data_IF_393932111495
#
_entry.id   IF_393932111495
#
_cell.length_a   1.000
_cell.length_b   1.000
_cell.length_c   1.000
_cell.angle_alpha   90.00
_cell.angle_beta   90.00
_cell.angle_gamma   90.00
#
_symmetry.space_group_name_H-M   'P 1'
#
loop_
_entity.id
_entity.type
_entity.pdbx_description
1 polymer ?
#
# COMPACT_ATOMS: atom_id res chain seq x y z
N UNK A 1 22.01 2.75 6.13
CA UNK A 1 21.20 2.46 6.90
C UNK A 1 20.23 1.60 6.89
N UNK A 2 19.70 0.09 7.20
CA UNK A 2 18.71 -0.34 6.99
C UNK A 2 17.70 -0.20 7.85
N UNK A 3 16.51 0.16 7.14
CA UNK A 3 14.99 0.35 8.06
C UNK A 3 14.56 -1.47 8.61
N UNK A 4 14.62 -1.41 9.67
CA UNK A 4 14.18 -2.91 9.90
C UNK A 4 12.66 -2.94 10.20
N UNK A 5 11.69 -1.86 10.02
CA UNK A 5 10.15 -1.31 9.67
C UNK A 5 10.01 -0.31 8.73
N UNK A 6 9.36 -0.69 7.81
CA UNK A 6 8.69 0.34 7.22
C UNK A 6 7.14 0.05 6.92
N UNK A 7 6.31 1.29 7.10
CA UNK A 7 4.92 1.35 7.33
C UNK A 7 4.23 2.15 6.19
N UNK A 8 3.58 1.62 4.67
CA UNK A 8 2.67 2.31 4.04
C UNK A 8 1.58 2.77 4.76
N UNK A 9 0.95 4.38 4.53
CA UNK A 9 0.54 4.88 4.78
C UNK A 9 -0.59 5.47 3.63
N UNK A 10 -2.08 5.24 3.66
CA UNK A 10 -2.87 5.47 2.31
C UNK A 10 -4.53 5.97 3.07
N UNK A 11 -4.32 6.08 4.19
CA UNK A 11 -5.90 6.51 5.19
C UNK A 11 -5.56 7.87 4.89
N UNK A 12 -7.15 8.17 4.89
CA UNK A 12 -7.25 9.38 4.90
C UNK A 12 -7.34 9.51 6.25
N UNK A 13 -7.14 11.58 6.62
CA UNK A 13 -6.73 11.71 7.82
C UNK A 13 -8.36 11.88 8.82
N UNK A 14 -8.11 11.16 9.44
CA UNK A 14 -9.72 11.39 10.72
C UNK A 14 -9.26 10.73 11.93
N UNK A 15 -10.16 11.56 13.14
CA UNK A 15 -10.03 11.44 14.41
C UNK A 15 -9.45 9.78 14.72
N UNK A 16 -10.18 8.62 13.93
CA UNK A 16 -10.12 7.21 14.47
C UNK A 16 -8.71 6.81 13.38
N UNK A 17 -8.66 7.00 12.82
CA UNK A 17 -7.52 6.91 11.74
C UNK A 17 -6.24 7.45 11.97
N UNK A 18 -6.16 8.95 12.69
CA UNK A 18 -4.83 9.24 13.21
C UNK A 18 -4.95 8.16 14.78
N UNK A 19 -5.75 8.37 15.20
CA UNK A 19 -5.12 7.97 17.04
C UNK A 19 -4.37 6.29 16.92
N UNK A 20 -5.48 5.78 15.76
CA UNK A 20 -5.12 4.02 15.14
C UNK A 20 -3.59 4.10 14.87
N UNK A 21 -3.38 5.11 14.17
CA UNK A 21 -2.11 5.61 13.61
C UNK A 21 -0.81 5.62 14.75
N UNK A 22 -1.05 6.30 15.38
CA UNK A 22 -0.08 7.33 16.83
C UNK A 22 -0.57 5.50 17.59
N UNK A 23 -1.34 4.83 17.89
CA UNK A 23 -1.17 3.78 19.13
C UNK A 23 -0.55 2.78 18.34
N UNK A 24 -0.76 2.34 16.97
CA UNK A 24 0.30 1.26 16.48
C UNK A 24 1.16 1.65 16.35
N UNK A 25 2.44 3.12 16.03
CA UNK A 25 3.66 3.53 16.07
C UNK A 25 4.24 3.57 17.68
N UNK A 26 3.37 3.71 18.42
CA UNK A 26 3.74 4.03 19.48
C UNK A 26 4.24 2.64 20.20
N UNK A 27 3.64 1.91 19.88
CA UNK A 27 3.68 -0.06 20.54
C UNK A 27 4.96 -0.37 19.34
N UNK A 28 5.59 0.00 18.51
CA UNK A 28 7.16 0.02 17.87
C UNK A 28 8.06 0.52 18.60
N UNK A 29 8.06 1.65 19.24
CA UNK A 29 9.45 2.54 19.43
C UNK A 29 9.75 1.59 21.08
N UNK A 30 9.88 0.53 20.66
CA UNK A 30 11.47 -0.19 21.72
C UNK A 30 12.35 -0.72 21.28
N UNK A 31 12.51 -0.94 19.92
CA UNK A 31 13.59 -1.64 19.49
C UNK A 31 14.62 -0.15 18.71
N UNK A 32 16.10 0.10 18.51
CA UNK A 32 17.14 0.86 18.47
C UNK A 32 17.31 0.66 16.62
N UNK A 33 16.16 0.34 15.75
CA UNK A 33 16.32 0.20 14.79
C UNK A 33 15.42 1.73 13.98
N UNK A 34 16.05 2.25 12.52
CA UNK A 34 14.82 3.35 11.65
C UNK A 34 14.08 2.39 11.47
N UNK A 35 12.87 3.90 11.48
CA UNK A 35 11.73 3.07 11.27
C UNK A 35 11.37 4.06 9.69
N UNK A 36 10.95 3.94 8.53
CA UNK A 36 9.83 4.28 7.91
C UNK A 36 9.05 4.32 7.83
N UNK A 37 8.06 5.34 7.11
CA UNK A 37 6.66 5.82 7.20
C UNK A 37 6.47 6.54 6.23
N UNK A 38 5.72 5.28 4.74
CA UNK A 38 5.92 6.32 3.87
C UNK A 38 4.38 6.55 3.49
N UNK A 39 4.05 7.78 3.13
CA UNK A 39 2.78 8.92 2.80
C UNK A 39 2.48 8.20 1.29
N UNK A 40 1.44 7.75 0.92
CA UNK A 40 0.94 7.82 -0.22
C UNK A 40 -0.69 7.74 -0.60
N UNK A 41 -0.67 8.26 -1.45
CA UNK A 41 -2.45 8.78 -1.85
C UNK A 41 -2.69 9.79 -0.57
N UNK A 42 -3.89 9.64 -0.43
CA UNK A 42 -4.81 9.98 1.02
C UNK A 42 -3.87 9.55 1.95
N UNK A 43 -2.81 9.13 1.87
CA UNK A 43 -2.18 9.33 3.24
C UNK A 43 -1.09 10.82 3.22
N UNK A 44 -0.90 11.63 1.87
CA UNK A 44 -0.54 12.10 2.01
C UNK A 44 -0.90 14.16 2.67
N UNK A 45 -2.21 13.42 2.54
CA UNK A 45 -2.98 14.32 3.41
C UNK A 45 -3.00 14.47 4.89
N UNK A 46 -2.42 13.07 5.69
CA UNK A 46 -1.89 12.89 6.88
C UNK A 46 -0.59 13.16 7.13
N UNK A 47 -0.11 12.90 6.20
CA UNK A 47 1.64 14.09 6.24
C UNK A 47 1.66 15.38 6.38
N UNK A 48 0.85 15.85 5.66
CA UNK A 48 0.59 17.52 5.91
C UNK A 48 0.05 17.97 6.96
N UNK A 49 -1.30 17.29 7.61
CA UNK A 49 -1.89 17.90 8.87
C UNK A 49 -0.76 17.15 10.30
N UNK A 50 0.12 15.97 10.10
CA UNK A 50 1.65 16.12 10.85
C UNK A 50 2.65 17.05 10.57
N UNK A 51 2.82 17.41 9.43
CA UNK A 51 4.03 18.32 9.57
C UNK A 51 3.27 20.21 10.28
N UNK A 52 1.91 20.04 9.82
CA UNK A 52 1.75 21.45 10.44
C UNK A 52 0.96 21.46 12.06
N UNK A 53 1.87 20.25 12.93
CA UNK A 53 1.42 20.32 13.57
C UNK A 53 -0.01 19.78 14.44
N UNK A 54 -0.47 19.14 13.80
CA UNK A 54 -1.83 19.34 13.53
C UNK A 54 -2.43 18.06 14.70
N UNK A 55 -1.54 17.11 14.61
CA UNK A 55 -1.95 15.38 15.07
C UNK A 55 -0.77 14.73 16.18
N UNK A 56 -0.33 15.78 17.00
CA UNK A 56 0.91 15.56 17.43
C UNK A 56 2.27 15.41 17.03
N UNK A 57 2.80 15.45 17.76
CA UNK A 57 4.23 15.19 16.74
C UNK A 57 5.22 13.28 16.62
N UNK A 58 5.08 13.03 15.72
CA UNK A 58 5.43 11.72 15.33
C UNK A 58 7.08 12.53 15.92
N UNK A 59 7.86 11.74 16.46
CA UNK A 59 9.13 11.19 17.28
C UNK A 59 10.02 10.98 15.08
N UNK A 60 10.42 12.66 14.89
CA UNK A 60 11.30 12.48 14.16
C UNK A 60 12.44 11.92 13.86
N UNK A 61 13.05 11.68 15.31
CA UNK A 61 14.54 11.19 16.06
C UNK A 61 13.80 9.30 15.08
N UNK A 62 12.63 8.82 15.72
CA UNK A 62 12.82 7.62 15.24
C UNK A 62 12.09 7.27 14.19
N UNK A 63 11.08 8.24 13.05
CA UNK A 63 10.87 7.91 11.87
C UNK A 63 11.06 9.04 11.08
N UNK A 64 11.33 8.05 10.26
CA UNK A 64 11.93 8.42 8.69
C UNK A 64 10.71 8.65 7.79
N UNK A 65 10.33 9.79 7.36
CA UNK A 65 8.97 10.36 7.36
C UNK A 65 9.36 10.55 5.69
N UNK A 66 8.41 9.94 5.00
CA UNK A 66 8.19 10.10 3.29
C UNK A 66 7.47 10.35 2.85
N UNK A 67 7.04 11.23 1.48
CA UNK A 67 5.77 11.08 0.96
C UNK A 67 5.75 10.51 -0.76
N UNK A 68 5.05 9.78 -0.96
CA UNK A 68 4.96 9.57 -2.96
C UNK A 68 4.82 11.03 -3.14
N UNK A 69 6.11 11.32 -3.73
CA UNK A 69 6.50 12.73 -4.82
C UNK A 69 5.40 12.22 -5.51
N UNK A 70 4.77 12.10 -6.01
CA UNK A 70 3.81 12.30 -7.43
C UNK A 70 2.68 12.17 -6.61
N UNK A 71 2.18 11.35 -5.81
CA UNK A 71 1.18 11.82 -4.91
C UNK A 71 1.13 13.55 -4.08
N UNK A 72 2.26 13.68 -3.68
CA UNK A 72 2.22 15.28 -3.04
C UNK A 72 2.03 16.05 -4.18
N UNK A 73 3.37 16.14 -5.01
CA UNK A 73 2.84 17.34 -6.74
C UNK A 73 1.33 17.49 -6.89
N UNK A 74 0.34 16.26 -7.01
CA UNK A 74 -0.75 16.24 -7.44
C UNK A 74 -1.40 16.88 -6.87
N UNK A 75 -1.57 16.58 -5.50
CA UNK A 75 -2.75 17.56 -4.56
C UNK A 75 -2.36 19.05 -4.26
N UNK A 76 -0.58 18.85 -3.89
CA UNK A 76 -0.44 20.31 -3.56
C UNK A 76 0.31 21.59 -4.53
N UNK A 77 -0.06 21.06 -5.90
CA UNK A 77 1.13 21.78 -6.86
C UNK A 77 2.58 21.96 -6.08
N UNK A 78 3.10 21.51 -5.18
CA UNK A 78 4.34 22.16 -4.45
C UNK A 78 5.70 20.53 -5.49
N UNK A 79 6.62 21.42 -5.44
CA UNK A 79 7.93 20.85 -5.93
C UNK A 79 8.53 20.15 -4.59
N UNK A 80 8.41 20.28 -3.29
CA UNK A 80 8.55 19.64 -2.38
C UNK A 80 7.94 19.87 -1.10
N UNK A 81 7.90 18.79 -0.11
CA UNK A 81 7.18 18.67 0.70
C UNK A 81 8.19 19.34 2.10
N UNK A 82 7.17 20.33 2.90
CA UNK A 82 7.84 21.32 4.45
C UNK A 82 8.21 19.53 5.24
N UNK A 83 9.58 20.18 5.50
CA UNK A 83 10.59 19.63 6.62
C UNK A 83 9.59 19.10 7.84
N UNK A 84 9.39 17.71 8.88
CA UNK A 84 10.97 16.91 8.29
C UNK A 84 10.09 15.90 6.80
N UNK A 85 9.57 16.23 6.17
CA UNK A 85 8.63 15.24 5.04
C UNK A 85 10.06 15.34 4.09
N UNK A 86 10.42 13.79 3.53
CA UNK A 86 10.84 13.98 2.66
C UNK A 86 9.83 13.32 1.14
N UNK A 87 10.13 14.10 -0.23
CA UNK A 87 9.46 13.78 -1.35
C UNK A 87 10.71 12.27 -1.56
N UNK A 88 9.60 11.01 -1.73
CA UNK A 88 10.46 10.13 -2.20
C UNK A 88 9.37 9.10 -3.44
N UNK A 89 10.37 8.38 -4.33
CA UNK A 89 9.64 7.59 -5.20
C UNK A 89 9.36 6.05 -4.84
N UNK A 90 7.96 5.70 -5.97
CA UNK A 90 7.34 4.46 -5.35
C UNK A 90 8.42 3.50 -5.61
N UNK A 91 9.61 3.55 -5.86
CA UNK A 91 10.59 2.38 -6.23
C UNK A 91 11.83 2.67 -4.92
N UNK A 92 11.62 4.25 -4.71
CA UNK A 92 12.48 4.05 -3.10
C UNK A 92 11.33 3.15 -2.04
N UNK A 93 10.25 2.90 -1.77
CA UNK A 93 9.23 2.44 -1.14
C UNK A 93 9.32 1.02 -1.51
N UNK A 94 9.78 0.17 -2.62
CA UNK A 94 9.54 -0.95 -2.35
C UNK A 94 11.05 -1.28 -2.30
N UNK A 95 12.27 -0.87 -2.47
CA UNK A 95 13.59 -0.83 -2.48
C UNK A 95 13.68 -1.09 -0.37
N UNK A 96 12.90 -0.02 0.47
CA UNK A 96 12.38 -0.64 1.59
C UNK A 96 11.35 -1.60 1.68
N UNK A 97 10.84 -1.72 1.28
CA UNK A 97 10.16 -3.06 1.57
C UNK A 97 11.02 -4.12 1.11
N UNK A 98 11.80 -4.34 0.08
CA UNK A 98 12.65 -5.77 0.20
C UNK A 98 13.57 -5.87 1.10
N UNK A 99 14.07 -4.91 1.76
CA UNK A 99 14.57 -4.78 2.81
C UNK A 99 14.51 -4.90 4.26
N UNK A 100 13.50 -4.49 4.64
CA UNK A 100 12.13 -4.38 6.21
C UNK A 100 11.78 -5.79 6.73
N UNK A 101 12.35 -5.82 7.81
CA UNK A 101 11.98 -7.34 8.63
C UNK A 101 10.63 -6.89 8.99
N UNK A 102 9.66 -6.00 8.96
CA UNK A 102 8.64 -5.72 9.55
C UNK A 102 8.06 -4.73 8.51
N UNK A 103 6.89 -5.57 8.18
CA UNK A 103 5.98 -4.07 7.13
C UNK A 103 4.17 -4.25 7.34
N UNK A 104 3.99 -2.81 7.61
CA UNK A 104 2.58 -2.78 8.25
C UNK A 104 1.72 -2.17 6.84
N UNK A 105 1.16 -1.91 6.50
CA UNK A 105 0.07 -1.25 5.77
C UNK A 105 -1.66 -1.05 6.38
N UNK A 106 -1.62 0.81 6.30
CA UNK A 106 -2.60 1.25 6.49
C UNK A 106 -3.35 1.28 5.29
N UNK A 107 -4.32 1.03 4.86
CA UNK A 107 -5.23 1.06 3.38
C UNK A 107 -6.58 2.10 3.74
N UNK A 108 -6.84 2.38 3.19
CA UNK A 108 -8.62 3.17 2.59
C UNK A 108 -9.54 2.60 3.29
N UNK A 109 -9.95 1.28 3.84
CA UNK A 109 -10.97 0.58 4.04
C UNK A 109 -10.93 0.09 6.06
N UNK A 110 -9.87 0.44 6.58
CA UNK A 110 -9.45 -0.27 7.78
C UNK A 110 -8.06 -1.22 8.09
N UNK A 111 -8.23 -1.28 9.77
CA UNK A 111 -6.72 -1.84 10.09
C UNK A 111 -5.76 -2.40 9.53
N UNK A 112 -4.43 -2.23 10.11
CA UNK A 112 -3.11 -3.28 9.39
C UNK A 112 -3.35 -4.24 9.31
N UNK A 113 -2.62 -4.70 8.13
CA UNK A 113 -2.11 -6.16 7.96
C UNK A 113 -1.07 -5.88 8.80
N UNK A 114 -0.52 -6.62 10.09
CA UNK A 114 0.56 -6.80 10.67
C UNK A 114 0.77 -7.84 10.44
N UNK A 115 1.75 -7.91 9.06
CA UNK A 115 2.42 -9.03 9.54
C UNK A 115 3.54 -9.86 9.89
N UNK A 116 3.85 -9.66 10.96
CA UNK A 116 5.40 -10.58 11.55
C UNK A 116 5.80 -11.17 10.53
N UNK A 117 7.20 -11.07 9.77
CA UNK A 117 7.54 -12.45 9.24
C UNK A 117 8.31 -13.15 10.41
N UNK A 118 6.94 -14.23 10.64
CA UNK A 118 8.36 -15.08 11.34
C UNK A 118 9.49 -15.69 11.27
N UNK A 119 10.50 -15.02 12.00
CA UNK A 119 11.97 -15.15 11.15
C UNK A 119 12.57 -16.30 11.15
N UNK A 120 11.58 -17.77 11.67
CA UNK A 120 11.99 -19.09 11.77
C UNK A 120 11.22 -19.60 10.10
N UNK A 121 10.56 -18.97 9.30
CA UNK A 121 10.12 -19.63 8.26
C UNK A 121 10.63 -18.90 7.12
N UNK A 122 12.28 -19.32 7.17
CA UNK A 122 13.48 -18.92 6.13
C UNK A 122 13.30 -19.91 5.09
N UNK A 123 11.76 -19.53 4.74
CA UNK A 123 11.69 -20.59 3.07
C UNK A 123 10.73 -19.68 2.56
N UNK A 124 10.92 -18.71 2.27
CA UNK A 124 11.31 -18.64 0.85
C UNK A 124 10.34 -17.74 -0.61
N UNK A 125 9.84 -17.27 -0.24
CA UNK A 125 8.34 -16.32 -0.69
C UNK A 125 8.99 -15.57 -0.78
N UNK A 126 9.39 -14.43 -2.15
CA UNK A 126 9.23 -13.55 -2.22
C UNK A 126 8.25 -12.46 -2.65
N UNK A 127 7.17 -13.31 -2.33
CA UNK A 127 5.90 -12.93 -3.15
C UNK A 127 5.38 -11.83 -2.18
N UNK A 128 4.71 -10.49 -3.01
CA UNK A 128 4.07 -9.31 -3.02
C UNK A 128 2.37 -9.88 -3.34
N UNK A 129 1.60 -9.35 -2.11
CA UNK A 129 0.49 -9.62 -2.70
C UNK A 129 -0.43 -7.91 -2.24
N UNK A 130 -1.10 -7.65 -3.34
CA UNK A 130 -1.64 -5.90 -3.43
C UNK A 130 -2.63 -6.69 -2.89
N UNK A 131 -3.29 -5.94 -2.29
CA UNK A 131 -5.10 -6.52 -1.51
C UNK A 131 -5.74 -4.91 -2.00
N UNK A 132 -6.97 -5.09 -2.59
CA UNK A 132 -7.82 -3.69 -2.80
C UNK A 132 -8.99 -4.19 -2.39
N UNK A 133 -9.40 -3.81 -0.94
CA UNK A 133 -10.51 -4.32 -1.13
C UNK A 133 -11.75 -3.13 -0.77
N UNK A 134 -11.34 -1.80 -0.90
CA UNK A 134 -11.96 -0.95 -1.05
C UNK A 134 -12.78 -0.31 -2.34
N UNK A 135 -13.78 0.24 -2.44
CA UNK A 135 -14.31 0.88 -3.59
C UNK A 135 -13.23 2.02 -3.63
N UNK A 136 -12.70 2.49 -5.11
CA UNK A 136 -12.39 3.66 -5.31
C UNK A 136 -13.45 4.49 -4.99
N UNK A 137 -13.17 5.83 -3.79
CA UNK A 137 -13.91 6.97 -3.66
C UNK A 137 -13.81 8.05 -4.54
N UNK A 138 -12.72 8.18 -5.49
CA UNK A 138 -12.86 8.77 -6.46
C UNK A 138 -11.79 8.11 -8.01
N UNK A 139 -12.34 8.97 -9.10
CA UNK A 139 -10.92 8.62 -9.87
C UNK A 139 -9.48 8.57 -9.49
N UNK A 140 -8.90 9.58 -8.99
CA UNK A 140 -7.93 9.66 -8.28
C UNK A 140 -7.50 8.33 -7.61
N UNK A 141 -8.10 8.42 -6.94
CA UNK A 141 -7.37 6.92 -5.78
C UNK A 141 -7.26 5.53 -6.52
N UNK A 142 -8.82 5.69 -7.59
CA UNK A 142 -8.08 4.64 -8.54
C UNK A 142 -6.75 4.34 -9.24
N UNK A 143 -6.89 5.64 -10.06
CA UNK A 143 -5.25 5.93 -10.53
C UNK A 143 -3.82 5.45 -9.44
N UNK A 144 -4.38 5.47 -8.29
CA UNK A 144 -3.40 6.10 -7.26
C UNK A 144 -2.95 4.59 -6.92
N UNK A 145 -4.06 3.80 -6.75
CA UNK A 145 -4.36 2.01 -6.27
C UNK A 145 -3.60 1.39 -7.90
N UNK A 146 -4.00 1.96 -8.76
CA UNK A 146 -3.34 1.38 -10.22
C UNK A 146 -1.69 1.58 -10.33
N UNK A 147 -1.11 2.75 -9.53
CA UNK A 147 0.21 3.66 -9.64
C UNK A 147 1.30 2.53 -8.62
N UNK A 148 0.52 2.26 -7.63
CA UNK A 148 1.47 1.32 -6.21
C UNK A 148 1.35 -0.39 -7.06
N UNK A 149 0.61 -0.51 -8.29
CA UNK A 149 0.80 -2.38 -8.81
C UNK A 149 1.62 -1.69 -9.75
N UNK A 150 1.40 -1.11 -10.83
CA UNK A 150 2.54 -0.58 -11.62
C UNK A 150 4.06 -0.62 -11.32
N UNK A 151 3.71 0.45 -10.04
CA UNK A 151 5.70 0.51 -9.20
C UNK A 151 6.14 -0.83 -9.14
N UNK A 152 5.14 -1.85 -8.41
CA UNK A 152 5.45 -3.13 -7.83
C UNK A 152 5.91 -4.10 -9.19
N UNK A 153 5.11 -4.22 -10.64
CA UNK A 153 5.65 -4.41 -11.94
C UNK A 153 6.62 -3.73 -13.10
N UNK A 154 6.93 -2.92 -12.41
CA UNK A 154 8.02 -2.12 -12.93
C UNK A 154 9.83 -2.82 -12.39
N UNK A 155 9.88 -2.39 -10.88
CA UNK A 155 10.73 -3.40 -10.25
C UNK A 155 10.54 -5.38 -10.64
N UNK A 156 10.29 -5.72 -11.42
CA UNK A 156 9.82 -6.88 -11.43
C UNK A 156 9.65 -7.83 -9.98
N UNK A 157 9.11 -7.30 -8.88
CA UNK A 157 8.26 -8.13 -8.11
C UNK A 157 7.64 -9.51 -8.52
N UNK A 158 8.04 -10.24 -7.72
CA UNK A 158 7.24 -11.70 -7.95
C UNK A 158 5.23 -10.89 -7.37
N UNK A 159 5.09 -10.16 -7.95
CA UNK A 159 4.02 -9.86 -7.21
C UNK A 159 1.85 -10.26 -7.62
N UNK A 160 1.25 -9.85 -6.84
CA UNK A 160 0.03 -10.28 -7.84
C UNK A 160 -1.07 -9.26 -6.79
N UNK A 161 -2.24 -9.00 -7.93
CA UNK A 161 -3.50 -8.10 -7.57
C UNK A 161 -4.68 -8.84 -6.92
N UNK A 162 -5.19 -8.86 -5.71
CA UNK A 162 -6.17 -8.98 -5.25
C UNK A 162 -7.26 -8.51 -4.87
N UNK A 163 -8.32 -8.24 -5.37
CA UNK A 163 -9.88 -7.58 -5.90
C UNK A 163 -10.63 -8.25 -4.69
N UNK A 164 -11.51 -7.66 -4.23
CA UNK A 164 -12.55 -8.64 -3.25
C UNK A 164 -13.38 -7.11 -2.60
N UNK A 165 -14.66 -8.03 -2.95
CA UNK A 165 -15.71 -7.00 -1.77
C UNK A 165 -16.15 -5.99 -2.63
N UNK A 166 -15.57 -4.44 -2.13
CA UNK A 166 -15.93 -3.35 -2.59
C UNK A 166 -15.37 -2.97 -3.48
N UNK A 167 -13.75 -3.51 -3.81
CA UNK A 167 -12.41 -2.96 -4.40
C UNK A 167 -12.87 -3.80 -5.63
N UNK A 168 -14.10 -4.96 -5.94
CA UNK A 168 -14.20 -4.95 -7.28
C UNK A 168 -14.38 -3.99 -8.48
N UNK A 169 -14.96 -2.94 -7.69
CA UNK A 169 -15.21 -1.94 -8.21
C UNK A 169 -14.11 -0.80 -9.12
N UNK A 170 -12.93 -1.15 -8.57
CA UNK A 170 -11.73 -0.47 -9.47
C UNK A 170 -11.87 -1.24 -10.93
N UNK A 171 -11.95 -2.44 -10.83
CA UNK A 171 -12.23 -3.27 -12.34
C UNK A 171 -13.32 -2.84 -13.05
N UNK A 172 -14.56 -2.43 -12.54
CA UNK A 172 -15.81 -1.77 -13.46
C UNK A 172 -15.57 -0.65 -14.23
N UNK A 173 -16.46 -0.81 -15.61
CA UNK A 173 -16.46 0.32 -16.71
C UNK A 173 -15.13 0.81 -17.04
N UNK A 174 -14.84 1.96 -17.43
CA UNK A 174 -13.64 3.01 -17.62
C UNK A 174 -12.55 2.71 -16.78
N UNK A 175 -12.63 2.74 -15.55
CA UNK A 175 -11.70 2.33 -15.18
C UNK A 175 -11.05 0.88 -15.09
N UNK A 176 -11.47 0.02 -15.78
CA UNK A 176 -10.60 -1.29 -15.70
C UNK A 176 -9.64 -1.06 -17.00
N UNK A 177 -9.29 -0.02 -17.67
CA UNK A 177 -9.06 -0.17 -18.63
C UNK A 177 -7.21 0.17 -18.30
N UNK A 178 -6.86 0.45 -17.17
CA UNK A 178 -5.54 0.56 -16.97
C UNK A 178 -5.08 -0.70 -16.70
N UNK A 179 -6.15 -1.57 -15.65
CA UNK A 179 -5.45 -2.81 -15.36
C UNK A 179 -5.66 -4.06 -16.46
N UNK A 180 -6.35 -3.78 -17.16
CA UNK A 180 -6.38 -4.64 -18.13
C UNK A 180 -4.93 -4.30 -18.97
N UNK A 181 -4.13 -3.27 -19.42
CA UNK A 181 -2.99 -3.42 -19.65
C UNK A 181 -1.99 -3.86 -18.99
N UNK A 182 -1.93 -4.66 -17.01
CA UNK A 182 -1.22 -4.53 -16.73
C UNK A 182 -1.40 -6.40 -17.20
N UNK A 183 -3.06 -6.68 -17.24
CA UNK A 183 -2.52 -8.26 -18.06
C UNK A 183 -2.70 -8.92 -19.38
N UNK A 184 -2.74 -7.43 -20.11
CA UNK A 184 -2.77 -7.72 -21.72
C UNK A 184 -0.99 -8.28 -22.16
N UNK A 185 0.08 -7.07 -21.15
CA UNK A 185 1.63 -6.97 -20.74
C UNK A 185 1.90 -8.15 -19.95
N UNK A 186 1.26 -9.12 -19.10
CA UNK A 186 1.56 -10.24 -18.39
C UNK A 186 2.42 -9.35 -16.90
N UNK A 187 1.67 -7.99 -16.83
CA UNK A 187 2.52 -7.36 -15.61
C UNK A 187 2.42 -7.95 -14.75
N UNK A 188 1.33 -8.72 -14.14
CA UNK A 188 1.09 -8.80 -12.76
C UNK A 188 -0.02 -10.00 -12.67
N UNK A 189 -1.00 -10.67 -12.23
CA UNK A 189 -1.27 -11.54 -11.78
C UNK A 189 -2.66 -11.50 -11.10
N UNK A 190 -3.93 -10.50 -11.87
CA UNK A 190 -4.95 -10.05 -11.18
C UNK A 190 -6.12 -10.95 -11.03
N UNK A 191 -6.38 -10.92 -9.71
CA UNK A 191 -7.31 -11.88 -9.05
C UNK A 191 -8.56 -11.05 -8.73
N UNK A 192 -9.53 -11.97 -8.63
CA UNK A 192 -11.05 -11.42 -8.18
C UNK A 192 -11.31 -12.30 -7.06
N UNK A 193 -11.62 -11.75 -5.73
CA UNK A 193 -12.73 -12.96 -5.06
C UNK A 193 -13.84 -12.83 -5.43
N UNK A 194 -14.61 -13.60 -5.73
CA UNK A 194 -15.87 -13.54 -5.63
C UNK A 194 -16.71 -12.84 -6.66
N UNK A 195 -15.85 -12.89 -7.99
CA UNK A 195 -16.87 -11.63 -8.94
C UNK A 195 -17.21 -11.76 -10.28
N UNK A 196 -18.46 -12.00 -9.30
CA UNK A 196 -19.72 -12.38 -10.03
C UNK A 196 -20.71 -11.21 -11.16
N UNK A 197 -19.96 -11.64 -11.90
CA UNK A 197 -20.68 -10.39 -13.36
C UNK A 197 -20.74 -9.17 -13.24
N UNK A 198 -19.41 -8.86 -12.34
CA UNK A 198 -18.99 -7.18 -12.13
C UNK A 198 -17.65 -6.89 -12.93
N UNK A 199 -16.98 -8.14 -13.62
CA UNK A 199 -15.45 -7.96 -14.75
C UNK A 199 -15.89 -8.53 -15.89
N UNK A 200 -15.33 -7.29 -17.15
CA UNK A 200 -16.09 -7.76 -18.28
C UNK A 200 -15.23 -8.87 -18.79
N UNK A 201 -16.15 -9.55 -19.28
CA UNK A 201 -15.56 -11.17 -20.08
C UNK A 201 -14.13 -11.17 -20.57
N UNK A 202 -13.56 -9.68 -21.47
CA UNK A 202 -12.31 -9.93 -22.28
C UNK A 202 -11.64 -9.53 -21.43
N UNK A 203 -11.46 -9.31 -19.60
CA UNK A 203 -10.69 -9.08 -19.05
C UNK A 203 -9.52 -10.40 -18.66
N UNK A 204 -8.66 -10.69 -18.58
CA UNK A 204 -7.64 -11.53 -17.97
C UNK A 204 -7.69 -11.53 -16.46
N UNK A 205 -8.77 -11.70 -15.68
CA UNK A 205 -8.79 -11.24 -14.25
C UNK A 205 -9.32 -12.76 -13.96
N UNK A 206 -8.41 -13.49 -13.09
CA UNK A 206 -9.03 -14.97 -12.47
C UNK A 206 -9.74 -14.48 -11.45
N UNK A 207 -11.09 -15.44 -11.29
CA UNK A 207 -11.78 -15.10 -10.53
C UNK A 207 -10.96 -16.40 -9.54
N UNK A 208 -11.26 -16.04 -8.19
CA UNK A 208 -10.47 -17.23 -6.88
C UNK A 208 -11.71 -17.12 -6.07
N UNK A 209 -11.66 -18.40 -5.36
CA UNK A 209 -12.89 -18.52 -4.66
C UNK A 209 -12.27 -18.05 -2.70
N UNK A 210 -12.85 -18.25 -2.02
CA UNK A 210 -12.06 -18.10 -0.45
C UNK A 210 -10.90 -18.82 0.05
N UNK A 211 -11.08 -20.28 -0.49
CA UNK A 211 -9.58 -21.34 -0.35
C UNK A 211 -8.34 -20.66 -1.03
N UNK A 212 -8.66 -20.46 -2.10
CA UNK A 212 -7.91 -19.59 -2.78
C UNK A 212 -6.80 -18.59 -2.47
N UNK A 213 -8.16 -17.91 -1.95
CA UNK A 213 -7.54 -16.82 -0.93
C UNK A 213 -6.58 -16.64 0.32
N UNK A 214 -7.24 -17.51 0.95
CA UNK A 214 -6.39 -17.80 2.13
C UNK A 214 -5.07 -18.75 1.93
N UNK A 215 -4.89 -19.26 0.83
CA UNK A 215 -3.76 -19.88 0.19
C UNK A 215 -2.97 -18.58 -0.35
N UNK A 216 -3.32 -18.06 -0.83
CA UNK A 216 -2.39 -16.42 -1.37
C UNK A 216 -2.14 -16.08 -0.50
N UNK A 217 -2.87 -15.20 0.39
CA UNK A 217 -2.28 -14.70 2.04
C UNK A 217 -1.53 -15.95 2.66
N UNK A 218 -1.79 -16.98 2.97
CA UNK A 218 -0.47 -17.44 3.39
C UNK A 218 0.63 -17.95 2.94
N UNK A 219 0.36 -17.56 1.28
CA UNK A 219 1.83 -17.81 0.49
C UNK A 219 2.91 -16.39 0.32
N UNK A 220 2.18 -15.10 0.75
CA UNK A 220 2.80 -13.95 0.85
C UNK A 220 3.67 -13.59 1.56
N UNK A 221 5.06 -13.17 1.27
CA UNK A 221 5.70 -12.65 2.28
C UNK A 221 5.60 -11.51 2.77
N UNK A 222 4.56 -10.76 1.96
CA UNK A 222 4.09 -9.41 2.15
C UNK A 222 2.59 -8.96 1.38
N UNK A 223 1.79 -8.44 2.38
CA UNK A 223 0.70 -8.26 1.76
C UNK A 223 0.32 -6.54 2.21
N UNK A 224 0.30 -6.11 0.97
CA UNK A 224 -0.16 -4.27 1.42
C UNK A 224 -1.66 -4.16 1.35
N UNK A 225 -1.91 -3.39 2.04
CA UNK A 225 -3.51 -3.22 2.09
C UNK A 225 -3.64 -2.13 1.19
N UNK A 226 -4.03 -2.26 0.19
CA UNK A 226 -4.61 -0.83 -0.88
C UNK A 226 -5.78 0.29 -0.77
#
# INVERSE_FOLDING_TARGET
MTSDYIALIRSKPCSTSNRALLAALAGIGTRDAPATLFFQGDGCEMAHALAGGGLGPIDGDRFETCVCATSWARRYGAASPPAPLRAESLVFFFQRLALARRVDAFGLGGWCCCLAPDASAANRSTRLLLEVASAPADERQRRETLEVALGAAALELEAGVLFRGAGLDHLADAGARGWRQITDFGLLDILAQDGGGRIAPDFGVVAVDACRVGRLRAAAATILLL
#
